data_IF_139093816855
#
_entry.id   IF_139093816855
#
_cell.length_a   1.000
_cell.length_b   1.000
_cell.length_c   1.000
_cell.angle_alpha   90.00
_cell.angle_beta   90.00
_cell.angle_gamma   90.00
#
_symmetry.space_group_name_H-M   'P 1'
#
loop_
_entity.id
_entity.type
_entity.pdbx_description
1 polymer ?
#
# COMPACT_ATOMS: atom_id res chain seq x y z
N UNK A 1 27.49 -13.88 -37.94
CA UNK A 1 26.34 -13.59 -37.44
C UNK A 1 26.46 -14.30 -36.13
N UNK A 2 25.80 -13.16 -35.02
CA UNK A 2 26.00 -13.47 -33.63
C UNK A 2 24.95 -13.92 -32.97
N UNK A 3 24.23 -15.32 -32.95
CA UNK A 3 23.26 -15.43 -32.45
C UNK A 3 23.29 -15.45 -30.69
N UNK A 4 22.27 -14.26 -30.57
CA UNK A 4 21.89 -14.28 -28.91
C UNK A 4 21.03 -15.27 -28.50
N UNK A 5 21.65 -15.98 -27.51
CA UNK A 5 20.07 -16.67 -27.37
C UNK A 5 19.40 -15.85 -26.35
N UNK A 6 17.68 -15.83 -26.60
CA UNK A 6 16.92 -15.21 -25.46
C UNK A 6 16.36 -16.23 -24.82
N UNK A 7 16.06 -15.94 -23.50
CA UNK A 7 15.07 -16.21 -21.97
C UNK A 7 14.19 -17.14 -22.70
N UNK A 8 13.58 -17.03 -23.65
CA UNK A 8 12.41 -17.64 -24.40
C UNK A 8 12.60 -19.02 -25.34
N UNK A 9 14.19 -19.31 -25.28
CA UNK A 9 14.35 -20.54 -25.95
C UNK A 9 13.63 -21.46 -25.82
N UNK A 10 12.57 -22.06 -26.38
CA UNK A 10 12.05 -23.31 -25.52
C UNK A 10 12.46 -24.58 -25.98
N UNK A 11 13.59 -24.59 -26.86
CA UNK A 11 14.28 -25.55 -27.77
C UNK A 11 15.31 -25.71 -26.27
N UNK A 12 15.67 -25.19 -25.80
CA UNK A 12 16.73 -25.20 -24.38
C UNK A 12 15.87 -26.40 -23.28
N UNK A 13 14.94 -26.56 -23.54
CA UNK A 13 14.11 -27.26 -22.30
C UNK A 13 14.07 -28.47 -22.36
N UNK A 14 13.75 -28.92 -24.16
CA UNK A 14 13.83 -30.00 -24.24
C UNK A 14 15.45 -31.06 -24.47
N UNK A 15 15.96 -29.84 -24.74
CA UNK A 15 17.45 -30.88 -24.49
C UNK A 15 18.05 -31.17 -22.93
N UNK A 16 17.11 -31.04 -22.19
CA UNK A 16 17.84 -31.89 -20.92
C UNK A 16 17.02 -33.20 -20.50
N UNK A 17 17.11 -33.87 -20.80
CA UNK A 17 16.98 -35.39 -20.26
C UNK A 17 16.48 -35.26 -18.81
N UNK A 18 15.46 -35.06 -17.99
CA UNK A 18 15.24 -34.94 -16.93
C UNK A 18 13.98 -36.03 -16.86
N UNK A 19 14.92 -37.30 -16.70
CA UNK A 19 14.31 -38.23 -16.09
C UNK A 19 13.61 -37.78 -14.59
N UNK A 20 12.38 -38.01 -14.72
CA UNK A 20 11.86 -37.46 -13.23
C UNK A 20 11.63 -38.68 -12.18
N UNK A 21 12.95 -38.21 -11.49
CA UNK A 21 13.39 -39.34 -10.55
C UNK A 21 12.07 -39.49 -9.34
N UNK A 22 11.35 -40.72 -9.69
CA UNK A 22 10.12 -40.95 -9.02
C UNK A 22 10.72 -41.14 -7.40
N UNK A 23 9.98 -40.51 -6.48
CA UNK A 23 10.15 -40.62 -5.10
C UNK A 23 9.25 -41.26 -4.73
N UNK A 24 9.70 -43.14 -4.10
CA UNK A 24 8.89 -43.94 -3.68
C UNK A 24 8.50 -43.21 -2.62
N UNK A 25 8.83 -42.39 -1.59
CA UNK A 25 8.23 -42.38 -0.39
C UNK A 25 7.08 -41.51 -0.03
N UNK A 26 6.92 -41.35 -0.84
CA UNK A 26 5.02 -40.01 -1.14
C UNK A 26 3.86 -41.41 -1.13
N UNK A 27 4.06 -42.22 -1.20
CA UNK A 27 3.16 -43.25 -1.53
C UNK A 27 2.78 -44.23 -0.39
N UNK A 28 3.30 -44.24 1.31
CA UNK A 28 2.96 -45.35 1.95
C UNK A 28 2.22 -44.43 3.39
N UNK A 29 1.56 -45.56 3.67
CA UNK A 29 0.71 -45.09 5.05
C UNK A 29 0.52 -44.90 6.36
N UNK A 30 -0.62 -45.05 6.58
CA UNK A 30 -1.28 -44.80 7.87
C UNK A 30 0.00 -45.66 8.77
N UNK A 31 0.42 -44.87 10.35
CA UNK A 31 0.06 -45.19 11.41
C UNK A 31 1.00 -44.18 12.31
N UNK A 32 0.85 -44.22 13.43
CA UNK A 32 1.25 -43.03 14.26
C UNK A 32 2.76 -43.68 15.12
N UNK A 33 3.80 -42.26 15.14
CA UNK A 33 4.80 -42.40 15.97
C UNK A 33 5.00 -40.47 16.18
N UNK A 34 4.74 -39.99 17.41
CA UNK A 34 5.18 -38.30 17.69
C UNK A 34 6.76 -38.67 17.60
N UNK A 35 6.66 -37.24 17.08
CA UNK A 35 8.40 -37.12 17.57
C UNK A 35 8.67 -36.43 18.66
N UNK A 36 9.99 -36.74 18.93
CA UNK A 36 10.56 -36.23 20.36
C UNK A 36 11.29 -34.78 20.23
N UNK A 37 11.05 -33.83 21.20
CA UNK A 37 11.58 -32.82 21.61
C UNK A 37 11.95 -31.56 20.94
N UNK A 38 11.20 -30.98 20.55
CA UNK A 38 11.37 -29.41 20.66
C UNK A 38 12.78 -28.68 20.08
N UNK A 39 13.43 -28.67 19.60
CA UNK A 39 14.33 -27.78 19.19
C UNK A 39 13.88 -26.51 19.25
N UNK A 40 13.37 -25.81 19.85
CA UNK A 40 12.82 -24.26 19.71
C UNK A 40 14.50 -23.67 19.53
N UNK A 41 15.11 -22.92 18.86
CA UNK A 41 16.18 -22.12 18.32
C UNK A 41 14.95 -21.36 18.37
N UNK A 42 16.01 -20.09 19.21
CA UNK A 42 15.52 -18.92 20.26
C UNK A 42 16.59 -18.02 19.07
N UNK A 43 15.58 -17.92 17.93
CA UNK A 43 15.87 -16.62 16.96
C UNK A 43 15.45 -15.22 18.30
N UNK A 44 16.55 -15.04 18.02
CA UNK A 44 16.88 -13.59 18.74
C UNK A 44 16.38 -12.60 18.16
N UNK A 45 14.85 -12.16 18.54
CA UNK A 45 14.02 -10.91 18.21
C UNK A 45 15.29 -9.88 17.82
N UNK A 46 15.87 -9.76 17.07
CA UNK A 46 16.96 -8.46 16.97
C UNK A 46 15.49 -7.73 16.55
N UNK A 47 15.83 -6.20 17.51
CA UNK A 47 14.97 -4.99 18.02
C UNK A 47 15.07 -4.22 16.22
N UNK A 48 13.95 -5.03 15.29
CA UNK A 48 13.69 -3.39 14.63
C UNK A 48 13.26 -2.73 15.09
N UNK A 49 14.05 -1.71 14.93
CA UNK A 49 13.81 -0.46 15.12
C UNK A 49 12.62 0.35 14.52
N UNK A 50 11.39 0.07 15.01
CA UNK A 50 10.44 0.67 14.47
C UNK A 50 10.40 1.98 13.42
N UNK A 51 10.32 1.72 12.19
CA UNK A 51 10.41 2.39 11.14
C UNK A 51 9.30 3.68 11.49
N UNK A 52 9.50 4.97 11.67
CA UNK A 52 8.51 5.39 12.25
C UNK A 52 7.61 5.69 11.71
N UNK A 53 6.19 5.59 12.02
CA UNK A 53 5.14 5.47 11.95
C UNK A 53 4.55 6.54 11.06
N UNK A 54 4.79 6.16 10.09
CA UNK A 54 4.81 7.87 8.45
C UNK A 54 3.17 7.39 8.37
N UNK A 55 2.56 8.48 8.54
CA UNK A 55 0.88 8.92 8.25
C UNK A 55 0.87 8.00 6.82
N UNK A 56 -0.11 7.63 7.01
CA UNK A 56 -0.60 6.67 5.64
C UNK A 56 -2.00 8.33 5.34
N UNK A 57 -1.79 9.53 4.51
CA UNK A 57 -2.63 10.32 4.23
C UNK A 57 -2.32 10.89 3.13
N UNK A 58 -3.62 11.52 2.17
CA UNK A 58 -3.78 11.65 0.45
C UNK A 58 -4.87 12.69 0.43
N UNK A 59 -4.66 13.56 -0.60
CA UNK A 59 -6.02 14.38 -1.17
C UNK A 59 -6.14 13.51 -2.62
N UNK A 60 -7.46 13.05 -2.53
CA UNK A 60 -8.46 12.51 -3.50
C UNK A 60 -9.69 13.70 -4.11
N UNK A 61 -10.05 13.37 -5.63
CA UNK A 61 -10.95 14.20 -6.09
C UNK A 61 -12.03 13.33 -6.10
N UNK A 62 -13.41 14.01 -5.54
CA UNK A 62 -14.67 13.25 -5.19
C UNK A 62 -15.53 14.17 -5.76
N UNK A 63 -17.12 13.47 -6.19
CA UNK A 63 -17.87 14.16 -6.51
C UNK A 63 -19.25 13.18 -5.78
N UNK A 64 -20.31 14.15 -4.94
CA UNK A 64 -21.07 13.62 -4.25
C UNK A 64 -21.94 13.03 -5.08
N UNK A 65 -21.84 13.63 -6.83
CA UNK A 65 -23.17 13.17 -7.63
C UNK A 65 -22.65 12.35 -8.84
N UNK A 66 -23.40 11.57 -9.90
CA UNK A 66 -23.06 11.17 -11.00
C UNK A 66 -22.76 12.33 -11.96
N UNK A 67 -22.81 13.75 -11.63
CA UNK A 67 -22.85 14.74 -12.31
C UNK A 67 -21.39 14.94 -12.57
N UNK A 68 -20.61 15.03 -13.90
CA UNK A 68 -19.47 15.34 -14.19
C UNK A 68 -19.27 16.92 -13.61
N UNK A 69 -20.00 17.69 -13.36
CA UNK A 69 -19.66 19.09 -13.40
C UNK A 69 -19.09 19.03 -12.17
N UNK A 70 -19.57 18.53 -10.85
CA UNK A 70 -19.41 18.97 -9.48
C UNK A 70 -18.49 18.02 -8.59
N UNK A 71 -16.97 18.26 -8.95
CA UNK A 71 -16.07 17.48 -8.36
C UNK A 71 -15.31 18.49 -7.29
N UNK A 72 -14.93 18.08 -6.20
CA UNK A 72 -14.67 18.99 -5.06
C UNK A 72 -13.27 17.87 -4.54
N UNK A 73 -12.05 18.82 -3.70
CA UNK A 73 -11.56 18.45 -3.25
C UNK A 73 -11.73 17.36 -1.64
N UNK A 74 -11.39 16.11 -1.20
CA UNK A 74 -11.28 15.88 -0.15
C UNK A 74 -9.95 15.54 0.91
N UNK A 75 -9.66 15.62 1.84
CA UNK A 75 -8.05 15.07 2.34
C UNK A 75 -8.82 13.58 3.16
N UNK A 76 -7.99 12.60 2.85
CA UNK A 76 -8.48 11.01 3.15
C UNK A 76 -7.11 10.70 4.14
N UNK A 77 -7.27 10.35 5.32
CA UNK A 77 -6.22 9.65 6.04
C UNK A 77 -6.22 8.61 6.47
N UNK A 78 -5.88 7.61 7.12
CA UNK A 78 -6.00 5.96 7.38
C UNK A 78 -5.31 6.15 9.19
N UNK A 79 -6.28 5.45 10.07
CA UNK A 79 -5.83 5.71 11.11
C UNK A 79 -6.17 4.02 12.42
N UNK A 80 -5.65 3.23 12.53
CA UNK A 80 -6.16 2.04 12.78
C UNK A 80 -6.44 1.03 11.95
N UNK A 81 -6.17 0.86 10.55
CA UNK A 81 -6.81 0.43 9.59
C UNK A 81 -8.08 0.79 9.27
N UNK A 82 -8.37 1.93 9.25
CA UNK A 82 -10.03 2.79 8.66
C UNK A 82 -9.52 4.17 8.10
N UNK A 83 -10.10 4.46 7.17
CA UNK A 83 -10.14 5.35 6.21
C UNK A 83 -10.74 6.87 7.02
N UNK A 84 -10.58 7.53 6.99
CA UNK A 84 -11.13 8.65 7.10
C UNK A 84 -11.00 9.65 6.17
N UNK A 85 -11.87 10.70 5.95
CA UNK A 85 -11.80 11.71 5.04
C UNK A 85 -13.03 13.03 5.64
N UNK A 86 -12.67 14.34 4.74
CA UNK A 86 -12.77 15.77 5.11
C UNK A 86 -12.96 16.31 3.59
N UNK A 87 -14.28 17.01 3.18
CA UNK A 87 -14.45 17.78 2.67
C UNK A 87 -13.24 19.09 2.65
N UNK A 88 -12.54 19.55 1.95
CA UNK A 88 -12.00 20.65 1.98
C UNK A 88 -12.29 21.55 1.16
N UNK A 89 -12.90 22.59 1.76
CA UNK A 89 -13.63 23.72 1.40
C UNK A 89 -13.10 24.77 0.39
N UNK A 90 -13.94 25.39 -0.38
CA UNK A 90 -13.28 26.35 -1.37
C UNK A 90 -14.12 26.27 -2.87
N UNK A 91 -14.99 25.35 -2.99
CA UNK A 91 -15.59 25.04 -4.23
C UNK A 91 -15.17 23.97 -4.94
N UNK A 92 -16.02 24.09 -6.40
CA UNK A 92 -15.35 23.06 -7.38
C UNK A 92 -13.44 22.75 -7.46
N UNK A 93 -13.32 21.78 -7.61
CA UNK A 93 -11.88 21.36 -8.47
C UNK A 93 -11.16 22.27 -8.64
N UNK A 94 -11.58 23.14 -9.96
CA UNK A 94 -11.82 24.34 -10.48
C UNK A 94 -11.62 25.81 -10.20
N UNK A 95 -11.43 25.61 -9.09
CA UNK A 95 -11.66 27.03 -8.62
C UNK A 95 -10.11 27.13 -7.60
N UNK A 96 -10.01 28.30 -7.52
CA UNK A 96 -8.54 28.92 -7.60
C UNK A 96 -8.24 28.81 -6.11
N UNK A 97 -9.47 29.37 -4.94
CA UNK A 97 -9.62 29.19 -3.72
C UNK A 97 -9.11 27.54 -3.13
N UNK A 98 -9.56 26.23 -4.32
CA UNK A 98 -9.88 25.13 -4.13
C UNK A 98 -8.41 24.36 -4.01
N UNK A 99 -7.44 25.08 -5.98
CA UNK A 99 -6.69 24.58 -6.02
C UNK A 99 -5.49 24.81 -4.64
N UNK A 100 -5.70 26.29 -4.54
CA UNK A 100 -4.64 26.95 -3.37
C UNK A 100 -4.73 25.89 -1.97
N UNK A 101 -5.91 26.02 -1.47
CA UNK A 101 -6.16 25.40 -0.23
C UNK A 101 -5.70 23.69 -0.61
N UNK A 102 -5.73 23.04 -1.54
CA UNK A 102 -5.13 21.70 -1.82
C UNK A 102 -3.55 21.90 -2.00
N UNK A 103 -2.98 22.45 -2.36
CA UNK A 103 -1.38 22.50 -2.48
C UNK A 103 -0.85 23.33 -0.85
N UNK A 104 -1.44 23.88 -0.62
CA UNK A 104 -1.19 24.00 1.27
C UNK A 104 -1.18 22.67 2.03
N UNK A 105 -2.52 22.09 1.37
CA UNK A 105 -2.33 20.51 2.22
C UNK A 105 -1.65 19.62 2.08
N UNK A 106 -0.98 19.69 0.93
CA UNK A 106 0.10 18.77 -0.27
C UNK A 106 1.30 19.02 0.22
N UNK A 107 1.83 20.83 0.71
CA UNK A 107 2.80 21.09 1.53
C UNK A 107 2.78 20.29 2.86
N UNK A 108 2.13 20.76 3.47
CA UNK A 108 1.92 20.06 5.16
C UNK A 108 1.78 18.39 5.11
N UNK A 109 1.75 17.80 4.19
CA UNK A 109 1.61 15.84 4.09
C UNK A 109 3.01 15.86 3.70
N UNK A 110 3.79 16.35 2.97
CA UNK A 110 5.24 16.58 2.22
C UNK A 110 6.15 16.92 3.63
N UNK A 111 5.41 17.53 4.65
CA UNK A 111 6.44 17.86 5.44
C UNK A 111 6.39 16.93 7.05
N UNK A 112 5.05 15.92 6.90
CA UNK A 112 4.51 14.95 7.53
C UNK A 112 4.11 15.31 9.14
N UNK A 113 3.64 16.60 8.85
CA UNK A 113 2.34 16.92 9.29
C UNK A 113 1.24 16.40 9.80
N UNK A 114 1.05 15.95 11.46
CA UNK A 114 -0.06 15.13 12.12
C UNK A 114 -1.06 15.27 11.47
N UNK A 115 -1.96 13.88 10.93
CA UNK A 115 -3.47 14.33 9.97
C UNK A 115 -4.56 15.05 11.09
N UNK A 116 -4.55 15.15 12.33
CA UNK A 116 -5.28 16.13 13.44
C UNK A 116 -5.22 17.52 13.18
N UNK A 117 -3.87 17.86 12.72
CA UNK A 117 -3.47 19.12 12.76
C UNK A 117 -4.03 19.80 11.37
N UNK A 118 -3.39 18.56 10.21
CA UNK A 118 -4.42 19.03 9.11
C UNK A 118 -5.84 19.02 9.30
N UNK A 119 -6.26 18.14 9.63
CA UNK A 119 -8.07 18.14 9.66
C UNK A 119 -7.99 19.48 10.62
N UNK A 120 -7.87 20.29 11.67
CA UNK A 120 -7.77 21.37 12.19
C UNK A 120 -8.10 22.38 11.37
N UNK A 121 -6.48 22.80 10.42
CA UNK A 121 -6.48 23.73 9.54
C UNK A 121 -7.94 23.74 8.40
N UNK A 122 -8.37 22.51 7.99
CA UNK A 122 -9.33 22.50 7.22
C UNK A 122 -10.76 22.68 7.47
N UNK A 123 -10.78 22.69 9.03
CA UNK A 123 -12.00 23.20 9.77
C UNK A 123 -11.89 25.32 10.32
N UNK A 124 -11.00 25.32 9.89
CA UNK A 124 -10.44 27.22 10.00
C UNK A 124 -11.38 27.43 8.62
N UNK A 125 -10.74 27.09 7.46
CA UNK A 125 -11.19 27.12 5.85
C UNK A 125 -12.65 27.09 6.06
N UNK A 126 -13.20 26.67 6.59
CA UNK A 126 -14.72 26.19 6.54
C UNK A 126 -15.50 27.79 7.00
N UNK A 127 -15.29 27.80 8.10
CA UNK A 127 -15.43 28.79 9.03
C UNK A 127 -15.48 30.65 8.31
N UNK A 128 -14.45 30.77 7.14
CA UNK A 128 -13.64 31.84 6.45
C UNK A 128 -14.77 32.27 5.39
N UNK A 129 -15.73 31.29 5.30
CA UNK A 129 -15.87 30.99 3.35
C UNK A 129 -17.65 31.63 3.83
#
# INVERSE_FOLDING_TARGET
>A
MHYQQTLFDVEAYYANEFVPIYDPTWDDTSSGSKPPNSVLERVSHDTIQAIPEQYIHWIEEYSPSNRKQHKYYRYCWKVSGRIHHKHIPGGNIASAIAIYRKEDIQAEILIGTDPIEIVAMINVFSTTS
#
